data_IF_903851933679
#
_entry.id   IF_903851933679
#
_cell.length_a   1.000
_cell.length_b   1.000
_cell.length_c   1.000
_cell.angle_alpha   90.00
_cell.angle_beta   90.00
_cell.angle_gamma   90.00
#
_symmetry.space_group_name_H-M   'P 1'
#
loop_
_entity.id
_entity.type
_entity.pdbx_description
1 polymer ?
#
# COMPACT_ATOMS: atom_id res chain seq x y z
N UNK A 1 8.63 3.88 -7.43
CA UNK A 1 7.10 3.97 -6.49
C UNK A 1 6.59 5.53 -7.56
N UNK A 2 5.11 5.24 -7.60
CA UNK A 2 4.07 5.65 -8.42
C UNK A 2 3.45 6.11 -7.70
N UNK A 3 2.16 5.60 -7.91
CA UNK A 3 0.85 6.41 -7.51
C UNK A 3 0.48 6.02 -5.68
N UNK A 4 0.07 7.02 -5.23
CA UNK A 4 -0.28 6.33 -3.70
C UNK A 4 -1.93 5.57 -3.84
N UNK A 5 -1.83 4.75 -2.87
CA UNK A 5 -3.10 3.82 -2.85
C UNK A 5 -3.68 3.49 -1.01
N UNK A 6 -4.20 2.84 -1.05
CA UNK A 6 -4.97 2.62 0.19
C UNK A 6 -4.95 3.26 1.05
N UNK A 7 -4.50 4.47 1.58
CA UNK A 7 -4.10 5.32 2.27
C UNK A 7 -5.54 5.19 3.39
N UNK A 8 -5.62 5.05 4.69
CA UNK A 8 -6.55 5.22 5.75
C UNK A 8 -5.42 5.71 7.04
N UNK A 9 -6.22 5.63 7.93
CA UNK A 9 -5.83 6.18 9.71
C UNK A 9 -6.81 4.86 10.36
N UNK A 10 -5.65 4.03 11.19
CA UNK A 10 -6.46 3.33 11.80
C UNK A 10 -6.91 3.64 13.59
N UNK A 11 -7.34 3.01 13.87
CA UNK A 11 -8.04 3.20 15.64
C UNK A 11 -6.99 3.87 16.62
N UNK A 12 -5.64 3.15 16.57
CA UNK A 12 -4.56 3.84 17.03
C UNK A 12 -4.44 5.31 16.66
N UNK A 13 -4.32 5.59 16.14
CA UNK A 13 -4.15 7.05 14.98
C UNK A 13 -2.70 7.10 14.38
N UNK A 14 -2.61 5.77 13.63
CA UNK A 14 -1.53 4.98 12.96
C UNK A 14 -2.26 5.62 11.73
N UNK A 15 -0.89 6.56 10.15
CA UNK A 15 -1.38 6.13 8.92
C UNK A 15 -0.49 5.68 8.37
N UNK A 16 -1.73 4.64 7.93
CA UNK A 16 -1.14 3.90 6.65
C UNK A 16 -1.29 4.20 5.23
N UNK A 17 0.32 4.59 4.41
CA UNK A 17 0.07 4.56 2.84
C UNK A 17 0.87 3.34 2.12
N UNK A 18 -0.15 3.09 1.44
CA UNK A 18 0.22 2.06 0.22
C UNK A 18 0.82 3.05 -0.89
N UNK A 19 1.57 2.14 -1.71
CA UNK A 19 1.40 2.58 -2.91
C UNK A 19 2.21 1.11 -4.01
N UNK A 20 2.24 2.16 -5.11
CA UNK A 20 2.53 1.13 -6.22
C UNK A 20 4.06 0.78 -5.99
N UNK A 21 4.51 -0.11 -6.28
CA UNK A 21 6.14 -0.88 -6.60
C UNK A 21 6.34 -1.45 -7.06
N UNK A 22 7.60 -1.07 -7.81
CA UNK A 22 9.05 -2.72 -8.45
C UNK A 22 9.80 -2.88 -7.40
N UNK A 23 9.73 -3.87 -6.01
CA UNK A 23 11.21 -4.25 -5.50
C UNK A 23 12.21 -4.35 -6.56
N UNK A 24 12.50 -5.08 -7.78
CA UNK A 24 13.40 -5.44 -8.23
C UNK A 24 13.93 -4.27 -9.36
N UNK A 25 13.13 -3.64 -9.98
CA UNK A 25 13.79 -2.30 -10.82
C UNK A 25 13.20 -1.12 -10.33
N UNK A 26 13.63 -0.09 -11.15
CA UNK A 26 13.60 1.67 -11.08
C UNK A 26 12.70 1.88 -12.11
N UNK A 27 11.79 0.81 -13.03
CA UNK A 27 10.76 0.89 -13.99
C UNK A 27 9.85 0.27 -13.83
N UNK A 28 8.29 0.85 -13.88
CA UNK A 28 7.24 -0.23 -14.02
C UNK A 28 7.37 -1.53 -14.91
N UNK A 29 6.50 -2.51 -14.32
CA UNK A 29 6.47 -3.80 -14.98
C UNK A 29 6.12 -5.10 -13.88
N UNK A 30 6.46 -4.38 -12.27
CA UNK A 30 5.92 -5.79 -11.56
C UNK A 30 5.48 -5.03 -10.30
N UNK A 31 4.37 -5.02 -10.27
CA UNK A 31 3.57 -3.70 -9.62
C UNK A 31 3.20 -4.75 -8.67
N UNK A 32 3.39 -3.87 -6.86
CA UNK A 32 3.48 -4.56 -6.22
C UNK A 32 2.44 -3.55 -5.16
N UNK A 33 1.52 -3.82 -4.11
CA UNK A 33 1.99 -2.52 -2.83
C UNK A 33 2.70 -2.73 -2.15
N UNK A 34 3.75 -1.32 -1.91
CA UNK A 34 4.64 -1.51 -1.05
C UNK A 34 3.45 -0.43 0.14
N UNK A 35 4.40 -0.54 1.52
CA UNK A 35 3.87 -0.54 2.75
C UNK A 35 4.46 0.86 3.66
N UNK A 36 3.85 2.06 3.78
CA UNK A 36 4.87 2.48 4.98
C UNK A 36 3.80 3.26 5.97
N UNK A 37 3.86 2.95 7.21
CA UNK A 37 3.55 3.39 8.41
C UNK A 37 3.98 5.19 8.85
N UNK A 38 2.72 5.52 9.18
CA UNK A 38 3.81 7.27 10.22
C UNK A 38 2.69 7.63 11.21
N UNK A 39 3.31 7.88 12.71
CA UNK A 39 2.57 8.90 13.62
C UNK A 39 1.88 10.23 13.28
N UNK A 40 2.43 11.21 12.05
CA UNK A 40 2.82 12.53 11.86
C UNK A 40 2.80 12.80 10.27
N UNK A 41 2.26 11.66 9.46
CA UNK A 41 2.63 12.04 8.58
C UNK A 41 3.98 12.62 7.74
N UNK A 42 5.03 12.78 8.60
CA UNK A 42 5.97 13.40 7.59
C UNK A 42 7.23 11.90 8.21
N UNK A 43 7.36 11.24 9.60
CA UNK A 43 8.52 10.17 9.78
C UNK A 43 7.82 9.14 9.05
N UNK A 44 7.96 8.25 8.31
CA UNK A 44 7.59 7.28 7.57
C UNK A 44 8.42 5.69 8.00
N UNK A 45 7.88 4.89 8.58
CA UNK A 45 8.86 3.19 8.70
C UNK A 45 8.07 2.78 7.43
N UNK A 46 9.24 2.41 7.15
CA UNK A 46 9.17 1.39 5.87
C UNK A 46 8.12 0.09 6.70
N UNK A 47 7.53 -0.87 6.10
CA UNK A 47 6.58 -2.28 6.28
C UNK A 47 7.52 -2.73 5.08
N UNK A 48 6.69 -4.00 5.43
CA UNK A 48 6.95 -5.46 4.46
C UNK A 48 5.96 -4.90 3.70
N UNK A 49 5.77 -5.70 2.22
CA UNK A 49 5.19 -5.33 0.65
C UNK A 49 3.92 -6.04 1.19
N UNK A 50 2.70 -4.98 0.84
CA UNK A 50 1.53 -5.32 1.39
C UNK A 50 0.88 -6.62 0.45
N UNK A 51 0.74 -6.28 -0.79
CA UNK A 51 0.07 -6.96 -1.53
C UNK A 51 0.80 -7.41 -2.88
N UNK A 52 1.15 -8.54 -2.97
CA UNK A 52 1.91 -9.09 -3.84
C UNK A 52 0.87 -9.85 -5.47
N UNK A 53 1.41 -9.31 -6.64
CA UNK A 53 1.11 -9.98 -7.44
C UNK A 53 0.71 -11.74 -7.66
N UNK A 54 -0.86 -12.15 -8.31
CA UNK A 54 -1.04 -13.49 -8.23
C UNK A 54 -0.01 -14.47 -9.08
N UNK A 55 0.55 -13.88 -9.77
CA UNK A 55 0.96 -14.56 -11.06
C UNK A 55 2.25 -13.65 -11.24
N UNK A 56 3.44 -14.27 -11.92
CA UNK A 56 4.51 -13.33 -12.91
C UNK A 56 4.07 -12.49 -14.03
N UNK A 57 3.08 -12.74 -14.39
CA UNK A 57 2.32 -11.77 -15.81
C UNK A 57 1.12 -10.68 -14.95
N UNK A 58 1.05 -10.97 -13.34
CA UNK A 58 -0.23 -9.90 -12.91
C UNK A 58 0.97 -8.29 -12.58
N UNK A 59 -0.12 -7.41 -12.17
CA UNK A 59 0.54 -6.35 -11.46
C UNK A 59 -0.76 -6.55 -10.69
N UNK A 60 -0.20 -5.72 -9.16
CA UNK A 60 -1.30 -5.17 -8.00
C UNK A 60 -1.62 -3.86 -8.49
N UNK A 61 -2.35 -3.46 -9.70
CA UNK A 61 -3.00 -2.25 -9.80
C UNK A 61 -3.37 -1.39 -8.68
N UNK A 62 -3.19 0.50 -8.96
CA UNK A 62 -3.95 1.02 -8.13
C UNK A 62 -5.34 0.87 -7.53
N UNK A 63 -5.32 1.53 -6.00
CA UNK A 63 -6.68 1.20 -5.10
C UNK A 63 -6.28 2.03 -4.20
N UNK A 64 -8.05 1.43 -3.54
CA UNK A 64 -8.58 2.38 -2.39
C UNK A 64 -8.47 1.61 -1.11
N UNK A 65 -8.59 1.63 0.00
CA UNK A 65 -9.11 0.75 1.38
C UNK A 65 -10.19 1.37 1.82
N UNK A 66 -11.15 1.05 2.54
CA UNK A 66 -11.48 1.19 3.65
C UNK A 66 -11.88 0.65 4.96
N UNK A 67 -12.07 1.33 5.51
CA UNK A 67 -12.71 0.60 7.24
C UNK A 67 -14.58 0.18 7.50
N UNK A 68 -14.64 -0.92 7.23
CA UNK A 68 -15.87 -1.65 7.31
C UNK A 68 -16.14 -2.20 8.99
N UNK A 69 -16.29 -1.54 9.51
CA UNK A 69 -16.20 -1.82 11.19
C UNK A 69 -17.53 -2.43 11.81
N UNK A 70 -18.76 -2.42 10.59
CA UNK A 70 -19.52 -2.89 10.73
C UNK A 70 -19.82 -4.26 10.16
N UNK A 71 -18.99 -4.58 9.41
CA UNK A 71 -19.12 -5.76 8.22
C UNK A 71 -19.96 -5.63 7.26
N UNK A 72 -20.38 -4.76 6.77
CA UNK A 72 -22.03 -4.43 5.95
C UNK A 72 -21.26 -4.93 4.34
N UNK A 73 -20.21 -5.58 4.07
CA UNK A 73 -19.69 -6.15 2.97
C UNK A 73 -20.17 -7.21 2.58
#
# INVERSE_FOLDING_TARGET
>A
MNDPNGLFRDSNGTWHLYYQYNPTELVAGNQHWGHATSPDLYTWTNQPIALFPPSEDAGMFSGSAVLDPNNTS
#
